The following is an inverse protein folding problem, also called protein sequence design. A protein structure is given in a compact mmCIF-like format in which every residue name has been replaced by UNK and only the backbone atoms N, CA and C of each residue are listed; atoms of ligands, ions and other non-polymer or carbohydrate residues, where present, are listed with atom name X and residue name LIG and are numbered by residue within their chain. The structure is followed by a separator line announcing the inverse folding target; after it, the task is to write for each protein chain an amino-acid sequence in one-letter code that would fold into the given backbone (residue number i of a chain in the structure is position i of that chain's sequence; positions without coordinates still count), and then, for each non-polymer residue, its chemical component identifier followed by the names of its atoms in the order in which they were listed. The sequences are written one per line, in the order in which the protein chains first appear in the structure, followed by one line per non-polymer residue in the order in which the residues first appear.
data_IF_228215578780
#
_entry.id   IF_228215578780
#
_cell.length_a   1.000
_cell.length_b   1.000
_cell.length_c   1.000
_cell.angle_alpha   90.00
_cell.angle_beta   90.00
_cell.angle_gamma   90.00
#
_symmetry.space_group_name_H-M   'P 1'
#
loop_
_entity.id
_entity.type
_entity.pdbx_description
1 polymer ?
#
# COMPACT_ATOMS: atom_id res chain seq x y z
N UNK A 1 29.67 18.50 12.72
CA UNK A 1 28.40 17.55 12.63
C UNK A 1 27.68 18.40 13.38
N UNK A 2 26.63 19.11 13.54
CA UNK A 2 25.69 19.77 13.87
C UNK A 2 24.72 18.89 14.14
N UNK A 3 24.66 17.84 15.27
CA UNK A 3 23.22 17.11 15.59
C UNK A 3 22.39 18.00 16.65
N UNK A 4 21.18 17.72 16.19
CA UNK A 4 20.06 18.56 17.23
C UNK A 4 20.32 17.78 18.28
N UNK A 5 19.74 18.75 19.80
CA UNK A 5 19.57 18.59 21.01
C UNK A 5 18.41 17.01 21.15
N UNK A 6 17.66 16.96 20.47
CA UNK A 6 17.36 15.50 20.74
C UNK A 6 17.90 14.30 20.51
N UNK A 7 18.82 14.20 19.50
CA UNK A 7 19.53 13.23 18.44
C UNK A 7 20.77 12.76 19.73
N UNK A 8 21.23 14.63 20.09
CA UNK A 8 22.42 14.36 21.00
C UNK A 8 22.36 13.23 22.28
N UNK A 9 20.41 14.15 23.01
CA UNK A 9 20.14 13.33 24.36
C UNK A 9 19.92 12.24 24.27
N UNK A 10 19.65 11.28 22.97
CA UNK A 10 19.85 9.76 22.60
C UNK A 10 20.80 9.01 22.54
N UNK A 11 21.91 9.54 21.99
CA UNK A 11 23.66 9.09 22.57
C UNK A 11 23.96 8.90 23.76
N UNK A 12 23.68 10.41 24.73
CA UNK A 12 24.40 10.57 25.46
C UNK A 12 23.09 9.52 26.56
N UNK A 13 21.90 9.23 26.43
CA UNK A 13 21.46 8.17 26.95
C UNK A 13 21.62 6.54 26.74
N UNK A 14 22.50 6.25 25.54
CA UNK A 14 23.16 5.41 24.76
C UNK A 14 22.32 4.20 24.31
N UNK A 15 21.23 5.20 23.37
CA UNK A 15 19.75 5.00 22.70
C UNK A 15 20.57 4.38 21.15
N UNK A 16 20.59 3.23 20.95
CA UNK A 16 20.99 2.95 19.55
C UNK A 16 20.21 3.80 18.33
N UNK A 17 21.20 3.89 17.27
CA UNK A 17 20.75 5.12 16.04
C UNK A 17 19.05 4.38 14.99
N UNK A 18 19.56 3.38 15.41
CA UNK A 18 18.61 2.52 14.16
C UNK A 18 17.70 1.51 15.16
N UNK A 19 16.54 1.42 14.67
CA UNK A 19 15.30 0.53 15.28
C UNK A 19 16.14 -0.76 14.92
N UNK A 20 16.79 -1.48 14.97
CA UNK A 20 17.12 -3.32 14.57
C UNK A 20 15.80 -4.37 15.16
N UNK A 21 15.32 -3.92 16.07
CA UNK A 21 14.48 -5.19 16.49
C UNK A 21 13.24 -5.51 15.76
N UNK A 22 12.76 -5.08 14.11
CA UNK A 22 11.91 -4.71 13.72
C UNK A 22 12.32 -4.40 12.30
N UNK A 23 11.26 -5.16 11.22
CA UNK A 23 11.39 -4.91 9.53
C UNK A 23 10.09 -3.82 9.58
N UNK A 24 10.04 -2.99 9.01
CA UNK A 24 9.08 -2.03 8.44
C UNK A 24 8.24 -2.75 7.02
N UNK A 25 7.68 -2.72 6.41
CA UNK A 25 7.18 -2.90 5.60
C UNK A 25 6.06 -2.33 5.18
N UNK A 26 6.31 -1.45 3.96
CA UNK A 26 5.74 -0.75 3.29
C UNK A 26 4.13 -1.12 2.76
N UNK A 27 3.04 -0.54 3.09
CA UNK A 27 2.10 -0.50 3.00
C UNK A 27 1.15 0.30 2.25
N UNK A 28 0.51 0.40 1.53
CA UNK A 28 -0.16 0.78 0.24
C UNK A 28 -1.47 1.26 0.23
N UNK A 29 -1.82 1.60 1.99
CA UNK A 29 -3.37 1.50 2.68
C UNK A 29 -4.33 2.54 1.38
N UNK A 30 -3.69 3.95 1.63
CA UNK A 30 -5.14 4.64 0.67
C UNK A 30 -4.94 3.90 -0.80
N UNK A 31 -3.89 4.18 -1.68
CA UNK A 31 -4.20 3.45 -2.91
C UNK A 31 -4.86 2.51 -2.77
N UNK A 32 -4.70 1.05 -2.21
CA UNK A 32 -5.93 0.13 -2.01
C UNK A 32 -7.31 0.66 -1.35
N UNK A 33 -7.57 1.16 -0.67
CA UNK A 33 -9.09 1.55 -0.31
C UNK A 33 -9.49 2.74 -1.34
N UNK A 34 -8.67 3.45 -1.97
CA UNK A 34 -9.08 3.97 -3.84
C UNK A 34 -9.82 3.04 -3.91
N UNK A 35 -8.73 2.19 -4.53
CA UNK A 35 -9.36 1.03 -5.73
C UNK A 35 -10.71 0.06 -5.39
N UNK A 36 -11.01 -0.18 -4.44
CA UNK A 36 -12.00 -0.89 -3.44
C UNK A 36 -12.75 0.24 -3.38
N UNK A 37 -13.29 1.35 -3.28
CA UNK A 37 -14.14 2.24 -3.30
C UNK A 37 -14.56 2.27 -5.15
N UNK A 38 -13.55 2.37 -5.52
CA UNK A 38 -13.96 2.76 -7.14
C UNK A 38 -14.27 1.36 -7.88
N UNK A 39 -13.90 0.17 -7.29
CA UNK A 39 -14.76 -0.66 -7.66
C UNK A 39 -16.14 -1.19 -6.92
N UNK A 40 -16.28 -0.61 -5.47
CA UNK A 40 -17.82 -0.73 -5.24
C UNK A 40 -18.63 0.14 -5.77
N UNK A 41 -18.43 1.47 -6.32
CA UNK A 41 -18.99 2.63 -6.91
C UNK A 41 -19.14 2.03 -7.99
N UNK A 42 -18.24 1.76 -8.69
CA UNK A 42 -18.68 0.91 -10.25
C UNK A 42 -19.92 -0.44 -10.13
N UNK A 43 -19.58 -1.27 -9.55
CA UNK A 43 -20.44 -2.11 -9.05
C UNK A 43 -22.41 -1.67 -9.01
N UNK A 44 -21.99 -0.28 -7.68
CA UNK A 44 -23.27 -0.13 -7.12
C UNK A 44 -23.94 0.63 -8.25
N UNK A 45 -23.35 1.39 -9.59
CA UNK A 45 -23.79 1.92 -10.55
C UNK A 45 -24.67 1.13 -11.56
N UNK A 46 -24.42 -0.25 -11.23
CA UNK A 46 -25.94 -1.43 -11.54
C UNK A 46 -27.08 -1.84 -10.80
N UNK A 47 -26.93 -1.38 -9.83
CA UNK A 47 -28.22 -1.42 -8.41
C UNK A 47 -28.01 -0.59 -7.91
N UNK A 48 -28.97 1.31 -8.74
CA UNK A 48 -29.20 2.48 -7.80
C UNK A 48 -29.33 2.10 -6.28
N UNK A 49 -29.12 2.27 -5.36
CA UNK A 49 -28.55 2.74 -4.54
C UNK A 49 -27.38 3.71 -3.92
N UNK A 50 -28.24 5.10 -3.63
CA UNK A 50 -27.61 6.32 -2.89
C UNK A 50 -27.35 6.08 -1.71
N UNK A 51 -25.21 5.93 -1.38
CA UNK A 51 -25.00 6.25 0.39
C UNK A 51 -24.19 6.70 -0.32
N UNK A 52 -23.90 8.40 0.56
CA UNK A 52 -22.87 9.06 0.38
C UNK A 52 -21.70 9.00 0.95
N UNK A 53 -20.46 8.33 0.18
CA UNK A 53 -19.17 8.14 0.12
C UNK A 53 -18.21 9.30 0.64
N UNK A 54 -18.65 10.93 0.71
CA UNK A 54 -18.19 11.71 0.30
C UNK A 54 -17.86 12.23 1.79
N UNK A 55 -18.22 11.86 3.04
CA UNK A 55 -17.46 12.29 4.49
C UNK A 55 -16.25 11.58 4.37
N UNK A 56 -15.59 10.46 3.74
CA UNK A 56 -14.74 9.36 4.36
C UNK A 56 -13.44 9.91 3.37
N UNK A 57 -13.76 10.87 2.56
CA UNK A 57 -12.68 11.60 1.34
C UNK A 57 -11.76 12.89 1.69
N UNK A 58 -12.06 13.40 3.03
CA UNK A 58 -11.94 14.89 3.62
C UNK A 58 -10.28 15.21 2.51
N UNK A 59 -10.47 16.01 1.25
CA UNK A 59 -9.09 16.57 1.04
C UNK A 59 -8.15 15.71 0.34
N UNK A 60 -8.86 14.35 -0.88
CA UNK A 60 -8.09 13.81 -1.74
C UNK A 60 -8.06 13.90 -3.21
N UNK A 61 -7.26 14.96 -3.69
CA UNK A 61 -7.14 15.08 -4.60
C UNK A 61 -7.55 14.52 -5.98
N UNK A 62 -8.05 14.34 -6.67
CA UNK A 62 -8.59 13.11 -7.51
C UNK A 62 -7.53 12.72 -8.44
N UNK A 63 -6.83 13.55 -8.65
CA UNK A 63 -5.83 13.49 -9.53
C UNK A 63 -4.38 12.99 -8.47
N UNK A 64 -4.64 12.72 -7.56
CA UNK A 64 -3.57 12.12 -6.82
C UNK A 64 -3.79 10.57 -6.13
N UNK A 65 -5.42 10.56 -6.25
CA UNK A 65 -6.02 9.25 -6.80
C UNK A 65 -5.70 7.80 -7.84
N UNK A 66 -5.29 8.65 -8.85
CA UNK A 66 -4.90 7.89 -10.39
C UNK A 66 -3.68 7.23 -9.15
N UNK A 67 -3.38 5.82 -8.83
CA UNK A 67 -2.43 4.88 -9.19
C UNK A 67 -1.14 5.34 -10.19
N UNK A 68 -0.13 5.73 -9.60
CA UNK A 68 0.84 5.47 -10.80
C UNK A 68 1.53 3.96 -11.22
N UNK A 69 0.63 3.70 -12.36
CA UNK A 69 1.22 2.38 -12.94
C UNK A 69 3.20 2.79 -13.54
N UNK A 70 3.73 1.38 -12.86
CA UNK A 70 4.71 0.96 -13.73
C UNK A 70 4.43 -0.07 -15.09
N UNK A 71 4.75 0.76 -15.68
CA UNK A 71 4.69 -0.05 -17.62
C UNK A 71 5.97 -0.71 -17.25
N UNK A 72 5.85 -2.55 -17.27
CA UNK A 72 6.87 -3.34 -17.56
C UNK A 72 6.33 -4.00 -18.84
N UNK A 73 7.90 -4.85 -19.50
CA UNK A 73 7.30 -5.99 -20.31
C UNK A 73 7.75 -7.15 -20.00
N UNK A 74 7.03 -7.98 -20.22
CA UNK A 74 6.80 -9.75 -19.84
C UNK A 74 6.05 -10.00 -21.24
N UNK A 75 7.44 -11.08 -21.13
CA UNK A 75 7.12 -12.42 -22.71
C UNK A 75 6.63 -11.12 -24.14
N UNK A 76 6.96 -10.35 -24.40
CA UNK A 76 6.75 -9.82 -25.30
C UNK A 76 5.71 -8.61 -25.37
N UNK A 77 4.91 -8.84 -23.56
CA UNK A 77 3.66 -7.73 -24.10
C UNK A 77 4.11 -6.47 -22.92
N UNK A 78 3.18 -5.91 -22.81
CA UNK A 78 3.28 -4.39 -21.95
C UNK A 78 2.25 -4.75 -21.20
N UNK A 79 2.88 -4.70 -19.74
CA UNK A 79 2.01 -4.67 -18.88
C UNK A 79 2.00 -3.78 -17.52
N UNK A 80 0.87 -2.99 -17.08
CA UNK A 80 1.15 -1.96 -16.11
C UNK A 80 1.14 -2.77 -14.97
N UNK A 81 1.90 -2.61 -13.92
CA UNK A 81 1.82 -2.94 -12.68
C UNK A 81 1.59 -2.02 -11.60
N UNK A 82 1.02 -1.80 -10.76
CA UNK A 82 0.49 -1.41 -9.47
C UNK A 82 1.39 -1.62 -8.05
N UNK A 83 1.39 -1.04 -7.07
CA UNK A 83 1.91 -1.12 -6.28
C UNK A 83 0.84 -2.06 -5.43
N UNK A 84 -0.71 -2.41 -5.52
CA UNK A 84 -1.77 -2.66 -4.82
C UNK A 84 -1.90 -4.43 -5.73
N UNK A 85 -1.51 -4.19 -7.09
CA UNK A 85 -1.98 -5.82 -6.98
C UNK A 85 -1.48 -6.71 -6.75
N UNK A 86 -0.77 -6.42 -5.64
CA UNK A 86 -0.31 -7.93 -4.78
C UNK A 86 -1.23 -8.21 -4.09
N UNK A 87 -2.04 -7.53 -3.12
CA UNK A 87 -3.07 -7.34 -2.71
C UNK A 87 -4.34 -7.73 -3.39
N UNK A 88 -4.31 -7.28 -4.54
CA UNK A 88 -5.93 -7.49 -5.23
C UNK A 88 -5.84 -9.30 -6.42
N UNK A 89 -4.66 -9.47 -6.56
CA UNK A 89 -4.75 -11.18 -7.10
C UNK A 89 -4.07 -11.58 -6.07
N UNK A 90 -4.02 -11.75 -4.72
CA UNK A 90 -3.59 -12.40 -3.60
C UNK A 90 -4.48 -13.88 -3.62
N UNK A 91 -3.07 -15.16 -3.93
CA UNK A 91 -3.59 -16.62 -4.06
C UNK A 91 -4.55 -16.82 -3.16
N UNK A 92 -5.70 -17.44 -4.24
CA UNK A 92 -6.88 -18.50 -3.00
C UNK A 92 -6.26 -19.50 -2.17
N UNK A 93 -5.16 -19.67 -1.74
CA UNK A 93 -4.76 -20.31 -0.83
C UNK A 93 -4.43 -20.03 0.60
N UNK A 94 -4.32 -18.52 0.31
CA UNK A 94 -4.35 -16.87 1.30
C UNK A 94 -5.66 -16.65 1.84
N UNK A 95 -6.69 -17.13 1.13
CA UNK A 95 -8.14 -16.34 1.63
C UNK A 95 -8.55 -16.72 2.94
N UNK A 96 -8.00 -17.62 3.46
CA UNK A 96 -8.08 -17.29 5.08
C UNK A 96 -7.21 -16.07 6.01
N UNK A 97 -6.55 -15.72 5.35
CA UNK A 97 -5.65 -14.95 5.83
C UNK A 97 -6.14 -13.49 5.48
N UNK A 98 -6.32 -12.38 6.31
CA UNK A 98 -6.77 -10.63 6.24
C UNK A 98 -5.90 -10.07 5.48
N UNK A 99 -6.21 -9.02 5.11
CA UNK A 99 -5.04 -8.24 4.38
C UNK A 99 -3.89 -7.82 5.10
N UNK A 100 -4.25 -7.33 6.51
CA UNK A 100 -3.26 -7.29 7.92
C UNK A 100 -2.49 -7.78 7.93
N UNK A 101 -2.88 -9.48 8.38
CA UNK A 101 -2.02 -10.40 8.11
C UNK A 101 -1.25 -11.30 7.03
N UNK A 102 -1.43 -10.64 5.78
CA UNK A 102 -0.89 -11.21 4.54
C UNK A 102 0.14 -9.72 5.08
N UNK A 103 -0.03 -8.26 4.99
CA UNK A 103 0.75 -7.50 5.10
C UNK A 103 2.05 -8.12 5.96
N UNK A 104 2.06 -8.20 7.29
CA UNK A 104 3.21 -8.92 7.81
C UNK A 104 3.49 -9.89 7.59
N UNK A 105 3.22 -10.97 7.09
CA UNK A 105 3.81 -11.83 6.61
C UNK A 105 4.89 -12.10 5.12
N UNK A 106 3.54 -11.54 4.36
CA UNK A 106 4.51 -11.45 2.98
C UNK A 106 6.02 -10.75 2.49
N UNK A 107 6.38 -11.27 1.59
CA UNK A 107 7.73 -11.17 1.46
C UNK A 107 7.79 -11.12 -0.55
N UNK A 108 8.46 -10.05 -0.74
CA UNK A 108 8.80 -9.56 -2.28
C UNK A 108 9.61 -10.03 -2.07
N UNK A 109 10.27 -11.49 -3.06
CA UNK A 109 11.19 -11.51 -3.99
C UNK A 109 11.45 -11.47 -5.70
N UNK A 110 12.68 -10.42 -5.31
CA UNK A 110 12.77 -10.24 -7.28
C UNK A 110 13.32 -11.65 -7.77
N UNK A 111 11.88 -11.86 -8.58
CA UNK A 111 11.92 -13.06 -9.69
C UNK A 111 13.72 -13.23 -10.22
N UNK A 112 14.11 -14.27 -9.73
CA UNK A 112 16.01 -14.71 -10.42
C UNK A 112 15.54 -14.81 -11.76
N UNK A 113 16.34 -14.38 -12.96
CA UNK A 113 16.38 -14.61 -14.17
C UNK A 113 16.62 -16.61 -14.50
#
# INVERSE_FOLDING_TARGET
LEIGSPMACMYLLGNPDHYTSHDFVPFWWKSYVSEIIRTWDANRDKNKSNIPTEELLDEVDNDKLADKVVLGRENGNYVGKSNVDDYKYCPECYSNLNLYQWIQTHQKKRRTK
#
